data_IF_101337370286
#
_entry.id   IF_101337370286
#
_cell.length_a   1.000
_cell.length_b   1.000
_cell.length_c   1.000
_cell.angle_alpha   90.00
_cell.angle_beta   90.00
_cell.angle_gamma   90.00
#
_symmetry.space_group_name_H-M   'P 1'
#
loop_
_entity.id
_entity.type
_entity.pdbx_description
1 polymer ?
#
# COMPACT_ATOMS: atom_id res chain seq x y z
N UNK A 1 4.15 12.83 -2.00
CA UNK A 1 3.35 14.09 -1.67
C UNK A 1 2.00 13.98 -2.17
N UNK A 2 0.87 14.66 -2.02
CA UNK A 2 -0.48 14.73 -2.10
C UNK A 2 -0.82 15.92 -2.92
N UNK A 3 -1.25 16.39 -3.94
CA UNK A 3 -1.30 17.89 -4.25
C UNK A 3 -2.60 18.19 -4.40
N UNK A 4 -3.22 19.08 -3.44
CA UNK A 4 -4.39 19.47 -3.74
C UNK A 4 -4.77 21.21 -4.50
N UNK A 5 -4.91 20.26 -5.55
CA UNK A 5 -5.46 21.74 -7.18
C UNK A 5 -6.62 22.45 -5.92
N UNK A 6 -6.27 24.07 -6.18
CA UNK A 6 -7.92 24.67 -6.31
C UNK A 6 -7.90 25.23 -7.27
N UNK A 7 -9.20 25.96 -7.45
CA UNK A 7 -9.58 26.52 -9.02
C UNK A 7 -9.06 27.83 -9.10
N UNK A 8 -8.17 28.00 -8.50
CA UNK A 8 -7.22 29.42 -8.41
C UNK A 8 -5.67 29.08 -8.50
N UNK A 9 -4.99 27.78 -8.68
CA UNK A 9 -3.71 27.46 -9.00
C UNK A 9 -2.92 27.91 -8.03
N UNK A 10 -3.46 27.50 -7.04
CA UNK A 10 -2.96 28.06 -5.54
C UNK A 10 -2.56 26.31 -4.69
N UNK A 11 -1.31 26.20 -4.59
CA UNK A 11 -0.91 24.77 -3.86
C UNK A 11 0.07 25.00 -2.93
N UNK A 12 -1.01 24.75 -1.54
CA UNK A 12 -0.52 25.03 -0.33
C UNK A 12 0.36 23.55 -0.18
N UNK A 13 1.47 23.78 0.56
CA UNK A 13 2.62 22.66 0.82
C UNK A 13 2.58 23.20 2.60
N UNK A 14 1.77 22.18 2.90
CA UNK A 14 1.93 22.35 4.95
C UNK A 14 2.64 21.30 5.03
N UNK A 15 4.11 21.43 5.68
CA UNK A 15 4.34 20.24 6.28
C UNK A 15 3.80 20.20 7.63
N UNK A 16 3.41 19.00 7.84
CA UNK A 16 2.15 18.50 9.10
C UNK A 16 1.04 18.43 8.06
N UNK A 17 0.92 17.64 8.27
CA UNK A 17 -0.63 16.35 8.37
C UNK A 17 -2.04 17.48 8.28
N UNK A 18 -2.69 17.42 6.94
CA UNK A 18 -3.97 18.63 7.43
C UNK A 18 -4.69 17.67 8.20
N UNK A 19 -4.34 18.41 9.66
CA UNK A 19 -5.35 18.75 10.80
C UNK A 19 -6.41 19.27 9.09
N UNK A 20 -7.52 19.21 9.15
CA UNK A 20 -8.29 19.36 8.52
C UNK A 20 -9.11 19.38 9.88
N UNK A 21 -9.27 19.96 10.87
CA UNK A 21 -10.46 20.83 12.19
C UNK A 21 -11.90 20.60 10.88
N UNK A 22 -12.18 19.12 9.84
CA UNK A 22 -13.05 19.36 9.89
C UNK A 22 -13.78 18.36 10.64
N UNK A 23 -14.11 19.00 11.52
CA UNK A 23 -15.66 19.11 12.20
C UNK A 23 -16.58 18.79 11.28
N UNK A 24 -16.49 17.44 11.08
CA UNK A 24 -17.83 17.34 10.75
C UNK A 24 -18.61 16.92 11.35
N UNK A 25 -19.20 17.94 11.63
CA UNK A 25 -20.73 17.73 12.89
C UNK A 25 -21.60 17.00 12.24
N UNK A 26 -21.10 15.62 12.18
CA UNK A 26 -22.36 14.84 11.91
C UNK A 26 -22.91 14.59 12.92
N UNK A 27 -24.36 15.02 12.93
CA UNK A 27 -25.11 14.70 14.22
C UNK A 27 -25.59 13.05 13.93
N UNK A 28 -25.06 12.57 15.07
CA UNK A 28 -25.76 10.77 15.06
C UNK A 28 -26.99 11.05 14.99
N UNK A 29 -27.50 10.95 14.25
CA UNK A 29 -29.37 11.13 14.40
C UNK A 29 -29.84 9.32 15.18
N UNK A 30 -28.80 8.73 14.85
CA UNK A 30 -28.72 6.92 15.45
C UNK A 30 -29.89 6.62 14.80
N UNK A 31 -30.59 6.83 13.60
CA UNK A 31 -31.17 6.38 12.52
C UNK A 31 -30.80 5.24 11.42
N UNK A 32 -29.42 5.75 11.01
CA UNK A 32 -28.58 5.01 10.48
C UNK A 32 -27.04 4.07 10.59
N UNK A 33 -26.91 2.90 10.38
CA UNK A 33 -26.08 2.08 10.89
C UNK A 33 -24.53 2.40 10.28
N UNK A 34 -24.72 3.50 9.31
CA UNK A 34 -23.44 4.03 8.75
C UNK A 34 -23.48 5.06 8.43
N UNK A 35 -22.51 5.78 8.45
CA UNK A 35 -22.75 7.48 8.33
C UNK A 35 -21.45 7.63 7.24
N UNK A 36 -21.32 8.89 6.29
CA UNK A 36 -20.79 8.62 5.16
C UNK A 36 -20.01 9.93 5.95
N UNK A 37 -18.32 9.84 5.46
CA UNK A 37 -17.64 10.63 6.12
C UNK A 37 -17.08 11.69 4.90
N UNK A 38 -17.45 13.04 4.96
CA UNK A 38 -17.21 13.74 4.17
C UNK A 38 -15.99 14.94 4.12
N UNK A 39 -15.05 14.47 3.58
CA UNK A 39 -13.68 15.68 3.84
C UNK A 39 -14.28 17.35 4.04
N UNK A 40 -14.35 17.92 2.64
CA UNK A 40 -14.82 19.24 2.92
C UNK A 40 -16.02 19.00 2.37
N UNK A 41 -17.58 19.38 2.49
CA UNK A 41 -18.86 19.51 1.98
C UNK A 41 -18.89 20.06 0.99
N UNK A 42 -17.89 21.09 0.27
CA UNK A 42 -18.11 22.41 -0.17
C UNK A 42 -16.97 21.79 -1.49
N UNK A 43 -16.34 20.74 -1.43
CA UNK A 43 -15.44 20.31 -2.29
C UNK A 43 -15.58 18.83 -2.34
N UNK A 44 -16.77 18.27 -2.08
CA UNK A 44 -16.93 16.84 -2.04
C UNK A 44 -16.67 16.15 -3.31
N UNK A 45 -16.60 16.79 -4.74
CA UNK A 45 -16.58 16.16 -5.85
C UNK A 45 -14.86 16.10 -6.09
N UNK A 46 -14.18 17.17 -5.47
CA UNK A 46 -12.45 17.29 -5.15
C UNK A 46 -11.63 16.32 -4.92
N UNK A 47 -12.47 16.27 -2.88
CA UNK A 47 -11.70 15.84 -2.24
C UNK A 47 -12.34 14.04 -2.05
N UNK A 48 -11.25 13.39 -1.44
CA UNK A 48 -12.10 12.21 -1.51
C UNK A 48 -10.75 11.61 -0.04
N UNK A 49 -11.38 10.92 0.97
CA UNK A 49 -11.36 10.27 2.16
C UNK A 49 -10.39 9.07 2.18
N UNK A 50 -8.86 9.41 2.17
CA UNK A 50 -7.89 8.46 2.07
C UNK A 50 -7.77 7.29 3.67
N UNK A 51 -7.70 8.12 4.64
CA UNK A 51 -7.51 7.32 5.77
C UNK A 51 -7.98 7.83 7.31
N UNK A 52 -8.87 7.22 8.03
CA UNK A 52 -8.93 7.90 9.43
C UNK A 52 -7.89 7.75 10.27
N UNK A 53 -7.44 8.66 10.50
CA UNK A 53 -6.09 8.40 12.17
C UNK A 53 -6.72 8.69 13.10
N UNK A 54 -7.80 9.23 13.71
CA UNK A 54 -8.24 8.88 15.31
C UNK A 54 -10.10 9.58 14.73
N UNK A 55 -10.45 8.88 16.03
CA UNK A 55 -12.27 9.20 15.82
C UNK A 55 -11.80 9.56 17.46
N UNK A 56 -12.80 10.61 17.68
CA UNK A 56 -13.08 11.27 18.86
C UNK A 56 -14.95 11.81 18.96
N UNK A 57 -14.89 11.60 20.57
CA UNK A 57 -16.07 11.95 20.53
C UNK A 57 -15.80 13.23 22.04
N UNK A 58 -17.11 13.78 21.66
CA UNK A 58 -17.34 14.86 22.82
C UNK A 58 -18.54 15.31 23.05
N UNK A 59 -18.94 15.26 24.75
CA UNK A 59 -20.55 15.21 24.67
C UNK A 59 -20.53 17.01 24.84
N UNK A 60 -20.06 17.78 24.88
CA UNK A 60 -19.81 19.56 25.62
C UNK A 60 -18.26 20.15 24.70
N UNK A 61 -18.65 21.12 24.19
CA UNK A 61 -17.13 21.58 23.90
C UNK A 61 -16.08 22.05 25.09
N UNK A 62 -16.42 21.66 26.25
CA UNK A 62 -15.40 21.54 27.81
C UNK A 62 -15.11 20.62 28.29
N UNK A 63 -16.22 19.51 27.58
CA UNK A 63 -15.81 18.05 28.34
C UNK A 63 -14.28 17.89 27.43
N UNK A 64 -13.66 16.31 28.65
CA UNK A 64 -12.57 15.81 27.97
C UNK A 64 -12.98 14.99 26.65
N UNK A 65 -12.23 15.28 25.86
CA UNK A 65 -12.33 14.08 24.51
C UNK A 65 -12.21 12.64 24.57
N UNK A 66 -13.13 11.82 24.60
CA UNK A 66 -13.38 10.30 24.45
C UNK A 66 -12.29 10.13 23.20
N UNK A 67 -11.50 9.20 23.52
CA UNK A 67 -10.71 8.79 21.88
C UNK A 67 -11.69 7.40 21.60
N UNK A 68 -12.35 7.34 20.77
CA UNK A 68 -13.24 6.26 20.31
C UNK A 68 -11.77 5.13 19.41
N UNK A 69 -12.16 3.77 19.77
CA UNK A 69 -10.86 2.87 19.34
C UNK A 69 -11.62 2.14 17.78
N UNK A 70 -10.74 1.63 17.05
CA UNK A 70 -11.08 1.20 16.02
C UNK A 70 -11.23 -0.62 16.73
N UNK A 71 -12.54 -0.97 15.66
CA UNK A 71 -12.56 -2.40 16.27
C UNK A 71 -12.03 -3.86 15.75
N UNK A 72 -11.15 -3.45 15.18
CA UNK A 72 -10.16 -4.35 14.69
C UNK A 72 -8.81 -4.57 15.92
N UNK A 73 -8.87 -3.40 16.27
CA UNK A 73 -7.54 -3.25 17.33
C UNK A 73 -7.43 -4.24 18.64
N UNK A 74 -8.71 -4.88 18.93
CA UNK A 74 -9.14 -5.77 19.75
C UNK A 74 -8.20 -7.06 20.14
N UNK A 75 -7.11 -7.37 18.39
CA UNK A 75 -6.49 -8.17 19.13
C UNK A 75 -5.27 -8.26 19.50
N UNK A 76 -4.70 -6.77 19.54
CA UNK A 76 -3.32 -6.65 20.24
C UNK A 76 -3.14 -6.72 21.37
N UNK A 77 -3.35 -7.88 21.74
CA UNK A 77 -2.99 -8.32 23.90
C UNK A 77 -3.20 -6.93 24.59
N UNK A 78 -4.18 -6.00 24.44
CA UNK A 78 -4.31 -4.89 25.02
C UNK A 78 -5.50 -4.91 26.47
N UNK A 79 -5.29 -5.54 27.61
CA UNK A 79 -6.34 -5.54 28.33
C UNK A 79 -6.99 -3.67 28.16
N UNK A 80 -8.25 -3.77 27.40
CA UNK A 80 -9.01 -3.11 27.50
C UNK A 80 -9.76 -2.85 28.96
N UNK A 81 -9.90 -1.94 29.55
CA UNK A 81 -10.69 -1.24 30.80
C UNK A 81 -12.35 -1.45 30.40
N UNK A 82 -12.81 -1.90 31.56
CA UNK A 82 -14.42 -2.22 30.86
C UNK A 82 -15.39 -1.33 31.05
N UNK A 83 -14.50 -0.17 30.75
CA UNK A 83 -15.50 1.32 29.94
C UNK A 83 -15.28 1.61 28.58
N UNK A 84 -14.77 1.08 27.52
CA UNK A 84 -14.45 0.86 26.39
C UNK A 84 -15.60 0.13 25.78
N UNK A 85 -16.60 0.44 25.91
CA UNK A 85 -18.15 -0.45 25.38
C UNK A 85 -18.55 0.50 23.66
N UNK A 86 -17.74 1.12 23.01
CA UNK A 86 -18.35 1.18 21.99
C UNK A 86 -16.90 1.79 21.10
N UNK A 87 -16.85 1.23 19.66
CA UNK A 87 -15.96 0.76 18.43
C UNK A 87 -15.94 1.04 17.69
N UNK A 88 -15.38 1.52 16.82
CA UNK A 88 -15.77 2.28 15.20
C UNK A 88 -14.63 0.89 14.28
N UNK A 89 -15.57 0.91 13.30
CA UNK A 89 -15.01 0.81 12.01
C UNK A 89 -15.63 1.11 10.59
N UNK A 90 -14.75 0.58 9.74
CA UNK A 90 -15.21 2.00 8.65
C UNK A 90 -14.77 1.24 7.58
N UNK A 91 -15.83 1.30 6.19
CA UNK A 91 -16.32 0.92 4.89
C UNK A 91 -15.82 1.76 3.54
N UNK A 92 -15.11 1.09 2.89
CA UNK A 92 -14.95 2.10 1.48
C UNK A 92 -15.83 1.61 0.92
N UNK A 93 -16.43 1.91 0.09
CA UNK A 93 -17.56 1.76 -1.23
C UNK A 93 -17.59 2.46 -2.43
N UNK A 94 -17.76 1.76 -3.69
CA UNK A 94 -17.69 2.95 -4.59
C UNK A 94 -18.77 3.62 -4.60
N UNK A 95 -18.30 5.04 -4.86
CA UNK A 95 -19.53 5.80 -4.77
C UNK A 95 -20.92 5.59 -5.76
N UNK A 96 -21.68 5.90 -5.36
CA UNK A 96 -22.94 5.85 -6.61
C UNK A 96 -23.12 6.94 -7.33
N UNK A 97 -22.08 7.99 -7.24
CA UNK A 97 -22.70 9.58 -8.35
C UNK A 97 -21.70 9.25 -9.24
N UNK A 98 -23.12 9.48 -10.21
CA UNK A 98 -22.33 9.24 -11.58
C UNK A 98 -21.31 10.63 -12.19
N UNK A 99 -21.09 11.55 -11.88
CA UNK A 99 -20.71 12.65 -11.75
C UNK A 99 -19.42 12.95 -10.49
N UNK A 100 -19.52 12.11 -10.10
CA UNK A 100 -18.08 11.99 -9.10
C UNK A 100 -17.81 10.43 -9.07
N UNK A 101 -16.24 10.43 -9.52
CA UNK A 101 -15.36 9.40 -9.63
C UNK A 101 -14.67 8.97 -8.39
N UNK A 102 -14.70 7.32 -8.07
CA UNK A 102 -13.48 7.24 -6.98
C UNK A 102 -14.57 6.23 -6.08
N UNK A 103 -14.28 6.48 -5.13
CA UNK A 103 -14.81 5.89 -3.37
C UNK A 103 -15.36 7.15 -2.34
N UNK A 104 -16.15 6.30 -1.83
CA UNK A 104 -16.46 7.12 -0.51
C UNK A 104 -16.93 6.02 0.94
N UNK A 105 -16.29 6.81 1.87
CA UNK A 105 -15.94 6.21 3.18
C UNK A 105 -16.91 6.03 4.34
N UNK A 106 -17.45 5.31 4.85
CA UNK A 106 -18.44 4.95 5.92
C UNK A 106 -18.12 5.01 7.19
N UNK A 107 -17.66 5.58 8.27
CA UNK A 107 -18.30 5.14 9.18
C UNK A 107 -19.20 4.66 10.18
N UNK A 108 -19.08 3.47 11.35
CA UNK A 108 -20.07 3.00 11.88
C UNK A 108 -19.36 2.63 13.37
N UNK A 109 -20.46 2.36 13.94
CA UNK A 109 -19.99 2.36 15.84
C UNK A 109 -20.81 1.10 16.41
N UNK A 110 -19.54 0.02 16.93
CA UNK A 110 -20.27 -1.20 17.01
C UNK A 110 -19.74 -1.51 18.71
N UNK A 111 -20.20 -2.49 19.18
CA UNK A 111 -19.86 -3.03 20.69
C UNK A 111 -18.86 -4.31 20.39
N UNK A 112 -18.83 -4.64 21.10
CA UNK A 112 -17.78 -6.06 21.05
C UNK A 112 -18.05 -7.29 20.36
N UNK A 113 -19.10 -7.22 20.47
CA UNK A 113 -20.05 -8.45 19.73
C UNK A 113 -20.33 -7.89 18.40
N UNK A 114 -20.27 -7.02 17.98
CA UNK A 114 -20.36 -6.32 16.81
C UNK A 114 -21.53 -5.83 16.38
N UNK A 115 -22.62 -5.90 17.53
CA UNK A 115 -23.72 -5.25 16.96
C UNK A 115 -23.22 -3.77 17.15
N UNK A 116 -24.59 -3.13 16.44
CA UNK A 116 -24.68 -1.53 16.21
C UNK A 116 -24.99 -0.75 17.63
N UNK A 117 -23.86 0.00 17.43
CA UNK A 117 -24.15 0.66 19.28
C UNK A 117 -23.82 2.57 18.92
N UNK A 118 -23.99 3.31 19.73
CA UNK A 118 -24.11 4.76 19.55
C UNK A 118 -22.84 5.29 20.82
N UNK A 119 -21.90 6.05 19.99
CA UNK A 119 -21.15 6.80 21.45
C UNK A 119 -21.90 7.55 22.52
N UNK A 120 -21.56 7.44 23.85
CA UNK A 120 -22.10 8.78 24.38
C UNK A 120 -22.13 9.69 24.04
N UNK A 121 -21.38 10.28 23.32
CA UNK A 121 -21.28 11.65 23.04
C UNK A 121 -22.30 12.14 21.60
N UNK A 122 -22.78 12.63 21.62
CA UNK A 122 -23.60 13.38 20.65
C UNK A 122 -22.69 14.23 19.43
N UNK A 123 -21.74 14.35 19.61
CA UNK A 123 -20.75 14.90 18.11
C UNK A 123 -19.37 14.15 18.69
N UNK A 124 -19.40 13.25 17.44
CA UNK A 124 -17.84 12.94 16.93
C UNK A 124 -17.28 13.43 15.76
N UNK A 125 -15.84 13.38 16.32
CA UNK A 125 -14.71 14.33 15.22
C UNK A 125 -14.05 13.08 14.66
N UNK A 126 -13.94 13.00 13.35
CA UNK A 126 -12.98 12.23 12.33
C UNK A 126 -12.00 12.82 11.99
N UNK A 127 -10.85 12.29 12.22
CA UNK A 127 -9.22 12.87 11.83
C UNK A 127 -8.48 11.94 10.80
N UNK A 128 -9.26 12.85 9.67
CA UNK A 128 -9.02 11.93 8.47
C UNK A 128 -8.20 12.75 7.40
N UNK A 129 -7.05 11.87 6.93
CA UNK A 129 -6.03 11.89 5.17
C UNK A 129 -7.33 12.06 4.51
N UNK A 130 -6.71 13.23 3.42
CA UNK A 130 -7.46 13.29 2.36
C UNK A 130 -6.96 13.15 0.89
N UNK A 131 -7.24 13.10 -0.06
CA UNK A 131 -6.89 13.27 -1.48
C UNK A 131 -8.03 13.78 -2.55
N UNK A 132 -7.15 14.35 -3.33
CA UNK A 132 -7.59 15.45 -4.57
C UNK A 132 -8.34 14.32 -5.45
N UNK A 133 -8.70 13.17 -5.38
CA UNK A 133 -9.16 12.34 -6.37
C UNK A 133 -8.13 12.21 -7.80
N UNK A 134 -9.19 12.24 -8.85
CA UNK A 134 -8.05 12.23 -10.06
C UNK A 134 -7.26 13.75 -10.73
N UNK A 135 -7.75 14.36 -9.81
CA UNK A 135 -7.31 16.22 -9.86
C UNK A 135 -6.60 16.37 -10.43
N UNK A 136 -5.30 15.79 -9.60
CA UNK A 136 -3.15 15.69 -9.32
C UNK A 136 -3.30 15.21 -11.18
N UNK A 137 -3.53 13.84 -12.12
CA UNK A 137 -3.43 13.82 -13.06
C UNK A 137 -3.82 14.89 -14.61
N UNK A 138 -4.50 15.82 -13.87
CA UNK A 138 -4.69 16.79 -14.88
C UNK A 138 -3.94 18.08 -15.35
N UNK A 139 -2.84 17.70 -14.27
CA UNK A 139 -1.79 18.65 -14.25
C UNK A 139 -0.85 18.84 -15.77
N UNK A 140 -0.32 19.75 -16.32
CA UNK A 140 0.67 19.32 -17.37
C UNK A 140 2.06 19.20 -16.69
N UNK A 141 3.37 18.21 -17.56
CA UNK A 141 4.45 18.48 -17.35
C UNK A 141 4.82 20.02 -17.22
N UNK A 142 5.53 20.56 -16.36
CA UNK A 142 6.15 21.89 -16.38
C UNK A 142 5.66 22.71 -15.86
N UNK A 143 4.42 21.95 -15.23
CA UNK A 143 3.62 23.37 -14.78
C UNK A 143 3.88 23.80 -13.72
N UNK A 144 4.03 25.17 -13.22
CA UNK A 144 4.27 25.97 -12.44
C UNK A 144 3.14 25.60 -11.35
N UNK A 145 3.79 25.62 -10.19
CA UNK A 145 3.06 25.37 -8.79
C UNK A 145 3.90 26.77 -7.62
N UNK A 146 2.75 27.24 -7.21
CA UNK A 146 2.55 28.47 -6.64
C UNK A 146 2.29 27.89 -5.22
N UNK A 147 3.47 27.52 -4.36
CA UNK A 147 3.80 27.26 -2.98
C UNK A 147 3.45 28.63 -1.96
N UNK A 148 2.84 28.06 -0.85
CA UNK A 148 2.61 29.41 0.15
C UNK A 148 2.98 29.04 1.14
N UNK A 149 4.47 28.95 1.17
CA UNK A 149 5.66 28.62 2.50
C UNK A 149 5.82 30.12 2.75
N UNK A 150 5.76 30.67 3.83
CA UNK A 150 5.99 31.85 4.26
C UNK A 150 7.96 31.76 5.10
N UNK A 151 8.37 32.64 4.19
CA UNK A 151 9.89 32.16 4.69
C UNK A 151 11.24 31.38 3.93
N UNK A 152 10.78 31.71 2.66
CA UNK A 152 11.49 30.53 2.01
C UNK A 152 11.77 31.61 0.78
N UNK A 153 12.81 32.02 0.58
CA UNK A 153 13.07 32.49 -0.72
C UNK A 153 12.96 31.27 -1.83
N UNK A 154 12.34 30.93 -2.81
CA UNK A 154 12.42 30.02 -3.61
C UNK A 154 12.14 31.37 -5.25
N UNK A 155 12.90 30.73 -6.55
CA UNK A 155 12.92 31.06 -7.51
C UNK A 155 11.38 30.36 -7.97
N UNK A 156 11.23 29.54 -8.09
CA UNK A 156 10.22 28.88 -8.95
C UNK A 156 9.85 27.29 -8.42
N UNK A 157 8.55 26.80 -8.59
CA UNK A 157 8.81 25.04 -8.23
C UNK A 157 8.00 24.89 -9.73
N UNK A 158 7.99 23.47 -10.27
CA UNK A 158 7.42 23.11 -11.53
C UNK A 158 7.72 21.35 -11.31
N UNK A 159 6.58 20.95 -11.56
CA UNK A 159 6.29 19.54 -12.41
C UNK A 159 7.30 19.36 -13.35
N UNK A 160 8.53 18.05 -13.11
CA UNK A 160 9.22 17.34 -13.90
C UNK A 160 8.15 16.46 -15.16
N UNK A 161 7.31 15.72 -14.40
CA UNK A 161 6.68 14.92 -14.66
C UNK A 161 5.03 14.99 -14.95
N UNK A 162 3.86 14.87 -15.39
CA UNK A 162 2.36 14.59 -15.34
C UNK A 162 2.92 13.80 -14.08
N UNK A 163 1.83 14.11 -13.00
CA UNK A 163 1.30 13.45 -11.92
C UNK A 163 0.77 12.60 -12.28
N UNK A 164 1.22 11.11 -11.37
CA UNK A 164 0.24 9.61 -11.86
C UNK A 164 -0.87 9.65 -11.25
N UNK A 165 -1.30 8.85 -12.97
CA UNK A 165 -2.83 8.87 -12.38
C UNK A 165 -3.32 7.94 -11.12
N UNK A 166 -4.53 8.46 -10.59
CA UNK A 166 -4.85 8.09 -9.16
C UNK A 166 -5.48 6.15 -9.45
N UNK A 167 -5.16 5.40 -8.91
CA UNK A 167 -5.75 4.20 -8.96
C UNK A 167 -6.11 3.89 -7.69
N UNK A 168 -8.13 3.83 -8.03
CA UNK A 168 -8.66 3.31 -7.25
C UNK A 168 -8.94 2.33 -6.90
N UNK A 169 -9.05 1.76 -5.34
CA UNK A 169 -8.43 0.73 -4.75
C UNK A 169 -9.63 -0.87 -5.35
N UNK A 170 -9.25 -2.26 -5.74
CA UNK A 170 -9.73 -2.80 -6.38
C UNK A 170 -11.08 -3.25 -5.22
N UNK A 171 -12.10 -2.50 -5.26
CA UNK A 171 -12.99 -3.51 -3.92
C UNK A 171 -14.18 -4.34 -4.02
N UNK A 172 -13.52 -5.04 -5.61
CA UNK A 172 -14.29 -6.70 -6.02
C UNK A 172 -14.05 -7.71 -4.94
N UNK A 173 -14.61 -8.20 -5.34
CA UNK A 173 -14.74 -9.38 -3.87
C UNK A 173 -13.47 -10.79 -4.51
N UNK A 174 -12.92 -10.99 -5.90
CA UNK A 174 -12.20 -11.57 -6.49
C UNK A 174 -11.14 -11.46 -5.99
N UNK A 175 -10.78 -9.70 -6.56
CA UNK A 175 -8.41 -9.54 -5.67
C UNK A 175 -8.68 -9.74 -4.50
N UNK A 176 -9.43 -10.04 -3.84
CA UNK A 176 -9.75 -9.65 -2.26
C UNK A 176 -9.06 -11.74 -1.96
N UNK A 177 -9.65 -12.44 -2.59
CA UNK A 177 -9.64 -13.93 -3.05
C UNK A 177 -8.15 -14.10 -2.86
N UNK A 178 -8.09 -13.37 -4.34
CA UNK A 178 -6.39 -13.50 -4.65
C UNK A 178 -5.50 -13.39 -3.78
N UNK A 179 -5.75 -12.27 -2.87
CA UNK A 179 -4.85 -11.74 -2.04
C UNK A 179 -4.61 -12.64 -0.77
N UNK A 180 -5.85 -13.13 -1.12
CA UNK A 180 -5.82 -14.03 0.61
C UNK A 180 -5.35 -15.28 0.12
N UNK A 181 -5.36 -16.06 -0.96
CA UNK A 181 -4.93 -17.38 -1.99
C UNK A 181 -3.06 -16.72 -2.05
N UNK A 182 -2.91 -15.24 -2.17
CA UNK A 182 -1.27 -15.18 -2.20
C UNK A 182 -1.00 -15.13 -0.68
N UNK A 183 -1.58 -14.68 0.55
CA UNK A 183 -1.42 -14.30 2.06
C UNK A 183 -1.06 -16.44 2.17
N UNK A 184 -2.00 -17.00 1.81
CA UNK A 184 -1.96 -18.44 2.16
C UNK A 184 -1.40 -19.35 0.91
N UNK A 185 -0.16 -18.27 -0.13
CA UNK A 185 0.90 -19.24 -0.97
C UNK A 185 1.79 -19.77 -0.63
N UNK A 186 1.95 -20.65 -0.37
CA UNK A 186 3.37 -21.50 0.40
C UNK A 186 4.23 -21.28 -0.14
N UNK A 187 5.40 -21.20 0.13
CA UNK A 187 6.90 -21.17 0.27
C UNK A 187 7.34 -22.15 -0.97
N UNK A 188 6.86 -23.31 -0.47
CA UNK A 188 6.66 -24.48 -1.29
C UNK A 188 6.56 -24.52 -2.78
N UNK A 189 5.55 -23.71 -3.13
CA UNK A 189 5.16 -23.14 -4.37
C UNK A 189 6.43 -22.46 -5.22
N UNK A 190 7.08 -21.75 -4.62
CA UNK A 190 8.23 -21.20 -5.43
C UNK A 190 9.43 -21.94 -5.25
N UNK A 191 9.70 -23.54 -4.54
CA UNK A 191 10.58 -24.04 -4.61
C UNK A 191 10.33 -25.12 -6.03
N UNK A 192 9.74 -25.69 -5.78
CA UNK A 192 9.25 -26.88 -6.85
C UNK A 192 9.53 -26.17 -8.41
N UNK A 193 10.17 -26.29 -9.07
CA UNK A 193 10.61 -26.34 -10.38
C UNK A 193 9.42 -26.08 -11.71
N UNK A 194 8.66 -27.01 -11.12
CA UNK A 194 7.48 -27.24 -12.58
C UNK A 194 6.67 -26.43 -12.15
N UNK A 195 6.31 -25.19 -11.08
CA UNK A 195 5.42 -24.51 -10.61
C UNK A 195 6.11 -23.00 -10.60
N UNK A 196 7.10 -23.11 -10.14
CA UNK A 196 7.94 -21.53 -9.49
C UNK A 196 8.12 -20.54 -10.47
N UNK A 197 7.78 -20.57 -11.85
CA UNK A 197 7.84 -19.77 -12.56
C UNK A 197 6.12 -19.52 -12.71
N UNK A 198 5.01 -19.90 -12.76
CA UNK A 198 3.50 -19.22 -12.82
C UNK A 198 3.41 -18.65 -11.69
N UNK A 199 3.88 -19.26 -10.78
CA UNK A 199 3.34 -18.70 -9.05
C UNK A 199 4.01 -17.35 -9.09
N UNK A 200 5.37 -17.13 -9.45
CA UNK A 200 5.96 -15.82 -9.08
C UNK A 200 5.08 -14.99 -10.12
N UNK A 201 5.07 -15.23 -11.71
CA UNK A 201 3.98 -14.35 -12.47
C UNK A 201 2.97 -14.11 -11.63
N UNK A 202 2.03 -15.05 -11.20
CA UNK A 202 0.83 -14.82 -10.64
C UNK A 202 1.11 -13.62 -9.51
N UNK A 203 1.84 -14.10 -8.64
CA UNK A 203 1.90 -13.12 -7.85
C UNK A 203 2.32 -12.05 -8.20
N UNK A 204 3.02 -11.60 -8.96
CA UNK A 204 3.23 -9.97 -9.58
C UNK A 204 2.11 -9.34 -10.40
N UNK A 205 1.38 -10.35 -11.19
CA UNK A 205 0.00 -9.91 -11.25
C UNK A 205 -1.03 -9.21 -10.68
N UNK A 206 -0.83 -9.84 -9.50
CA UNK A 206 -1.42 -8.93 -8.14
C UNK A 206 -0.73 -7.75 -7.92
N UNK A 207 -0.27 -7.27 -8.40
CA UNK A 207 0.57 -5.87 -7.96
C UNK A 207 0.25 -4.86 -8.92
N UNK A 208 -0.05 -5.60 -10.29
CA UNK A 208 -0.99 -4.98 -11.57
C UNK A 208 -2.54 -4.47 -11.19
N UNK A 209 -2.42 -4.08 -10.49
CA UNK A 209 -3.78 -3.37 -9.87
C UNK A 209 -4.75 -2.83 -11.21
N UNK A 210 -3.97 -1.79 -11.56
CA UNK A 210 -4.67 -1.29 -13.01
C UNK A 210 -4.33 -1.62 -14.24
N UNK A 211 -4.21 -3.16 -14.45
CA UNK A 211 -4.26 -3.69 -15.77
C UNK A 211 -3.14 -3.01 -16.40
N UNK A 212 -1.64 -2.71 -15.76
CA UNK A 212 -1.72 -2.29 -16.95
C UNK A 212 -0.47 -2.64 -18.45
N UNK A 213 -0.91 -2.84 -19.28
CA UNK A 213 -0.55 -3.86 -20.12
C UNK A 213 0.66 -3.98 -20.68
N UNK A 214 1.45 -2.46 -19.94
CA UNK A 214 3.41 -2.52 -20.11
C UNK A 214 3.89 -3.57 -18.86
N UNK A 215 3.39 -3.62 -17.62
CA UNK A 215 3.47 -4.39 -16.77
C UNK A 215 3.38 -5.72 -17.11
N UNK A 216 1.79 -6.13 -17.58
CA UNK A 216 1.98 -7.64 -17.81
C UNK A 216 2.95 -7.97 -18.72
N UNK A 217 3.42 -7.53 -19.73
CA UNK A 217 4.42 -7.96 -20.63
C UNK A 217 5.70 -7.55 -20.29
N UNK A 218 6.25 -6.78 -19.31
CA UNK A 218 6.98 -7.14 -18.68
C UNK A 218 6.90 -8.86 -17.31
N UNK A 219 6.39 -8.99 -16.87
CA UNK A 219 5.33 -10.33 -16.04
C UNK A 219 5.61 -11.29 -17.35
N UNK A 220 5.15 -11.03 -18.25
CA UNK A 220 5.10 -12.24 -19.28
C UNK A 220 7.01 -12.67 -19.50
N UNK A 221 7.45 -11.32 -19.34
CA UNK A 221 8.99 -10.93 -20.04
C UNK A 221 9.75 -12.00 -18.99
N UNK A 222 9.39 -12.43 -17.98
CA UNK A 222 10.11 -13.56 -17.40
C UNK A 222 9.30 -15.15 -18.05
N UNK A 223 10.87 -15.50 -18.58
CA UNK A 223 10.39 -16.59 -19.46
C UNK A 223 11.26 -18.24 -19.05
N UNK A 224 12.07 -17.74 -17.61
CA UNK A 224 12.21 -19.29 -16.94
C UNK A 224 12.83 -18.93 -16.14
N UNK A 225 12.26 -19.80 -15.11
CA UNK A 225 12.92 -20.03 -13.55
C UNK A 225 13.24 -21.47 -12.98
N UNK A 226 14.49 -21.35 -12.92
CA UNK A 226 15.05 -22.76 -12.12
C UNK A 226 15.29 -22.39 -10.85
N UNK A 227 15.12 -23.71 -10.26
CA UNK A 227 15.40 -23.64 -8.45
C UNK A 227 15.78 -24.82 -8.23
N UNK A 228 16.83 -25.02 -7.51
CA UNK A 228 17.43 -25.58 -7.20
C UNK A 228 18.19 -25.87 -5.47
N UNK A 229 18.26 -26.69 -4.52
CA UNK A 229 18.84 -26.72 -3.71
C UNK A 229 20.49 -27.00 -3.90
N UNK A 230 20.83 -26.16 -2.99
CA UNK A 230 22.29 -26.44 -3.06
C UNK A 230 23.36 -26.11 -1.52
N UNK A 231 24.13 -26.47 -1.24
CA UNK A 231 25.00 -26.28 -0.20
C UNK A 231 26.04 -25.62 -0.03
N UNK A 232 26.67 -24.61 0.49
CA UNK A 232 27.72 -23.80 0.63
C UNK A 232 28.67 -24.02 2.19
N UNK A 233 29.57 -24.07 2.45
CA UNK A 233 30.80 -24.06 3.09
C UNK A 233 30.99 -22.92 3.52
N UNK A 234 30.24 -21.62 5.00
CA UNK A 234 30.52 -21.06 5.58
C UNK A 234 31.48 -21.07 6.97
N UNK A 235 32.24 -19.49 7.33
CA UNK A 235 32.77 -19.72 8.09
C UNK A 235 34.59 -20.05 7.75
N UNK A 236 35.28 -19.98 8.73
CA UNK A 236 36.92 -19.46 8.97
C UNK A 236 37.63 -21.01 8.37
N UNK A 237 38.86 -21.09 8.52
CA UNK A 237 39.85 -22.34 8.59
C UNK A 237 39.67 -23.25 10.26
N UNK A 238 39.41 -22.16 11.31
CA UNK A 238 39.18 -22.41 12.43
C UNK A 238 37.91 -23.06 13.30
N UNK A 239 36.56 -22.91 12.37
CA UNK A 239 35.23 -22.96 12.63
C UNK A 239 34.70 -23.00 11.18
N UNK A 240 34.39 -24.08 10.40
CA UNK A 240 33.78 -24.02 8.93
C UNK A 240 32.13 -24.94 9.61
N UNK A 241 31.38 -24.55 8.88
CA UNK A 241 29.78 -25.29 8.77
C UNK A 241 29.44 -25.86 7.39
N UNK A 242 28.52 -26.18 6.81
CA UNK A 242 27.74 -26.69 5.79
C UNK A 242 26.35 -25.76 5.91
N UNK A 243 26.13 -24.56 5.33
CA UNK A 243 24.55 -24.22 4.94
C UNK A 243 23.77 -24.60 3.72
N UNK A 244 22.56 -24.96 4.22
CA UNK A 244 21.20 -24.87 2.81
C UNK A 244 21.18 -24.17 2.33
N UNK A 245 21.24 -23.93 1.14
CA UNK A 245 20.36 -22.54 0.25
C UNK A 245 19.71 -23.23 -0.87
N UNK A 246 18.93 -22.03 -1.57
CA UNK A 246 18.95 -21.98 -2.58
C UNK A 246 19.54 -21.52 -4.09
N UNK A 247 19.71 -21.95 -4.65
CA UNK A 247 20.14 -21.07 -5.98
C UNK A 247 18.45 -21.05 -7.22
N UNK A 248 18.44 -19.78 -7.75
CA UNK A 248 17.24 -19.28 -8.41
C UNK A 248 18.07 -18.36 -9.33
N UNK A 249 18.02 -19.01 -10.71
CA UNK A 249 17.81 -18.78 -12.28
C UNK A 249 16.97 -18.22 -12.89
N UNK A 250 16.58 -16.50 -12.69
CA UNK A 250 16.04 -16.33 -13.58
C UNK A 250 16.05 -15.90 -15.28
N UNK A 251 15.35 -16.16 -16.22
CA UNK A 251 15.77 -16.09 -17.39
C UNK A 251 14.68 -14.81 -18.42
N UNK A 252 15.05 -13.78 -18.64
CA UNK A 252 13.80 -12.55 -18.91
C UNK A 252 14.56 -13.06 -20.26
N UNK A 253 12.92 -12.34 -21.53
CA UNK A 253 13.32 -12.03 -22.65
C UNK A 253 13.22 -10.59 -22.70
N UNK A 254 14.18 -9.94 -23.06
CA UNK A 254 14.89 -8.44 -23.11
C UNK A 254 14.04 -7.67 -23.99
N UNK A 255 13.05 -8.24 -24.62
CA UNK A 255 12.35 -7.56 -25.72
C UNK A 255 11.06 -6.81 -25.04
N UNK A 256 10.76 -8.09 -24.52
CA UNK A 256 9.64 -7.63 -23.80
C UNK A 256 9.91 -6.32 -22.44
N UNK A 257 11.39 -5.76 -22.27
CA UNK A 257 11.23 -5.28 -21.39
C UNK A 257 11.79 -3.14 -21.74
N UNK A 258 11.37 -3.09 -22.90
CA UNK A 258 11.41 -2.18 -23.88
C UNK A 258 11.44 -0.29 -22.75
N UNK A 259 12.11 0.07 -22.23
CA UNK A 259 12.23 1.04 -21.61
C UNK A 259 12.24 1.33 -20.38
N UNK A 260 12.17 -0.30 -19.82
CA UNK A 260 12.42 -0.83 -18.41
C UNK A 260 13.61 -1.57 -18.15
N UNK A 261 14.25 -2.17 -16.81
CA UNK A 261 15.40 -2.76 -16.75
C UNK A 261 15.23 -4.28 -16.10
N UNK A 262 15.16 -5.46 -16.62
CA UNK A 262 15.10 -6.61 -16.34
C UNK A 262 15.95 -6.77 -15.00
N UNK A 263 16.95 -5.91 -14.85
CA UNK A 263 18.01 -6.42 -13.99
C UNK A 263 17.77 -5.62 -13.04
N UNK A 264 16.89 -4.90 -13.17
CA UNK A 264 16.18 -4.04 -11.46
C UNK A 264 14.99 -5.10 -11.01
N UNK A 265 14.42 -5.42 -11.98
CA UNK A 265 13.30 -6.49 -11.14
C UNK A 265 13.81 -7.51 -11.04
N UNK A 266 15.20 -8.61 -11.78
CA UNK A 266 15.62 -9.04 -10.93
C UNK A 266 16.43 -9.33 -9.67
N UNK A 267 17.04 -7.72 -8.99
CA UNK A 267 17.07 -7.24 -8.32
C UNK A 267 15.95 -7.42 -6.92
N UNK A 268 14.66 -6.92 -7.65
CA UNK A 268 13.85 -6.73 -6.55
C UNK A 268 13.18 -7.95 -6.26
N UNK A 269 13.31 -9.20 -6.96
CA UNK A 269 12.56 -10.55 -6.60
C UNK A 269 13.95 -10.96 -5.89
N UNK A 270 15.50 -10.95 -6.21
CA UNK A 270 16.51 -10.88 -5.12
C UNK A 270 16.06 -10.80 -3.36
N UNK A 271 15.34 -9.59 -3.64
CA UNK A 271 15.13 -9.07 -2.14
C UNK A 271 13.99 -9.95 -1.63
N UNK A 272 12.84 -9.92 -2.32
CA UNK A 272 11.29 -10.91 -2.39
C UNK A 272 11.97 -12.11 -1.97
N UNK A 273 12.66 -13.11 -2.28
CA UNK A 273 13.02 -14.68 -2.34
C UNK A 273 14.10 -14.43 -0.99
N UNK A 274 14.77 -13.20 -0.74
CA UNK A 274 15.63 -12.87 0.61
C UNK A 274 14.58 -12.84 2.08
N UNK A 275 13.46 -12.57 1.74
CA UNK A 275 12.44 -12.31 2.25
C UNK A 275 11.29 -13.57 3.33
N UNK A 276 11.65 -14.49 2.34
CA UNK A 276 10.89 -15.65 2.50
C UNK A 276 11.92 -17.06 2.67
N UNK A 277 13.32 -16.65 3.16
CA UNK A 277 14.31 -16.98 3.15
C UNK A 277 14.22 -17.87 4.83
N UNK A 278 14.16 -19.39 4.74
CA UNK A 278 14.18 -19.98 6.82
C UNK A 278 15.31 -19.60 7.24
N UNK A 279 15.14 -19.66 8.74
CA UNK A 279 16.27 -19.60 9.27
C UNK A 279 17.18 -20.72 9.23
N UNK A 280 17.92 -20.19 8.76
CA UNK A 280 19.51 -20.68 8.65
C UNK A 280 19.75 -21.16 7.24
N UNK A 281 18.85 -20.74 6.60
CA UNK A 281 19.56 -21.42 5.00
C UNK A 281 19.71 -19.78 4.18
N UNK A 282 20.21 -20.31 3.13
CA UNK A 282 20.45 -18.72 2.27
C UNK A 282 20.00 -19.14 0.85
N UNK A 283 19.90 -17.35 0.07
CA UNK A 283 19.49 -17.69 -1.31
C UNK A 283 20.71 -16.64 -2.44
N UNK A 284 20.73 -17.78 -3.55
CA UNK A 284 21.61 -16.49 -4.61
C UNK A 284 20.78 -16.84 -5.90
N UNK A 285 20.64 -15.96 -6.19
CA UNK A 285 19.74 -15.34 -7.52
C UNK A 285 21.22 -15.25 -8.76
N UNK A 286 20.99 -15.94 -9.76
CA UNK A 286 21.22 -15.03 -11.01
C UNK A 286 20.28 -15.02 -12.17
N UNK A 287 20.62 -13.50 -12.79
CA UNK A 287 19.62 -13.44 -13.88
C UNK A 287 20.18 -13.65 -15.48
N UNK A 288 19.80 -13.87 -16.35
CA UNK A 288 20.41 -14.22 -17.69
C UNK A 288 19.50 -13.49 -18.90
N UNK A 289 19.60 -13.26 -19.84
CA UNK A 289 18.85 -13.20 -21.07
C UNK A 289 18.57 -14.07 -21.93
N UNK A 290 17.23 -14.35 -22.88
CA UNK A 290 17.30 -14.82 -23.93
C UNK A 290 18.12 -14.94 -25.14
N UNK A 291 18.68 -13.93 -25.22
CA UNK A 291 19.40 -13.18 -26.39
C UNK A 291 20.80 -12.88 -25.69
N UNK A 292 20.81 -13.05 -24.87
CA UNK A 292 22.80 -13.15 -24.17
C UNK A 292 22.72 -14.26 -23.12
N UNK A 293 22.93 -15.08 -23.96
CA UNK A 293 23.07 -16.60 -22.74
C UNK A 293 24.01 -16.29 -21.97
N UNK A 294 24.75 -15.10 -22.13
CA UNK A 294 25.68 -14.77 -20.56
C UNK A 294 25.09 -14.28 -19.09
N UNK A 295 25.14 -14.83 -18.13
CA UNK A 295 24.57 -14.28 -16.75
C UNK A 295 25.16 -12.64 -16.63
N UNK A 296 24.33 -12.05 -16.66
CA UNK A 296 23.61 -10.55 -16.24
C UNK A 296 24.36 -10.00 -14.93
N UNK A 297 24.34 -10.96 -13.89
CA UNK A 297 23.87 -10.96 -12.98
C UNK A 297 24.42 -11.71 -11.73
N UNK A 298 25.19 -12.28 -10.84
CA UNK A 298 24.73 -13.15 -10.03
C UNK A 298 25.37 -12.02 -8.29
N UNK A 299 23.90 -12.50 -7.80
CA UNK A 299 24.12 -11.87 -6.32
C UNK A 299 24.30 -12.80 -5.35
N UNK A 300 25.87 -12.74 -5.19
CA UNK A 300 25.57 -14.02 -3.56
C UNK A 300 24.97 -13.46 -2.12
N UNK A 301 24.79 -14.55 -1.60
CA UNK A 301 23.79 -14.72 0.04
C UNK A 301 24.93 -13.42 0.95
N UNK A 302 23.92 -12.55 1.92
CA UNK A 302 24.83 -11.90 2.80
C UNK A 302 25.08 -13.07 4.03
N UNK A 303 26.11 -14.02 3.81
CA UNK A 303 26.30 -14.75 4.82
C UNK A 303 27.05 -14.41 6.33
N UNK A 304 26.29 -14.76 7.81
CA UNK A 304 27.32 -14.28 8.51
C UNK A 304 28.47 -14.56 8.66
N UNK A 305 29.60 -13.50 8.61
CA UNK A 305 30.91 -13.60 8.95
C UNK A 305 31.59 -14.14 10.05
N UNK A 306 30.72 -14.02 10.48
CA UNK A 306 31.42 -14.83 12.33
C UNK A 306 30.49 -15.87 12.72
N UNK A 307 30.75 -16.94 13.33
CA UNK A 307 29.78 -17.86 13.65
C UNK A 307 30.61 -17.82 15.37
#
# INVERSE_FOLDING_TARGET
MVFVGTDEGKVHERRDCFLVDLVHRGHIDHRHVQYRLVADARRDLLSEVHSIRMVSGSMDPTSETEILRPYFSLHQGMFVHASESVYWYARRLPTLRKDKPGTDMYLSFVDREFRPTAPASGVVFAHVLCTNRHLASNLPERSALRLDIAGIPLRGVHLLHQPTRQLDPPLGGSIRWRVVSHLSLNFLSLTNPATALEAVREMLRLYNVGNAAYLNRQIEGIVGMDVRPIVRRVGDARAFGYLRGTEIALTFNEELFAGSSALLLGRILREFFRLHEQVNSFTTVTVSGTRHRGIWKQWHPDLPQHW
#
